data_IF_512817452569
#
_entry.id   IF_512817452569
#
_cell.length_a   1.000
_cell.length_b   1.000
_cell.length_c   1.000
_cell.angle_alpha   90.00
_cell.angle_beta   90.00
_cell.angle_gamma   90.00
#
_symmetry.space_group_name_H-M   'P 1'
#
loop_
_entity.id
_entity.type
_entity.pdbx_description
1 polymer ?
#
# COMPACT_ATOMS: atom_id res chain seq x y z
N UNK A 1 10.27 73.20 -3.19
CA UNK A 1 8.97 72.45 -4.01
C UNK A 1 8.90 71.48 -5.15
N UNK A 2 8.56 70.13 -4.79
CA UNK A 2 8.22 69.40 -3.84
C UNK A 2 8.88 67.95 -4.07
N UNK A 3 8.90 66.91 -2.58
CA UNK A 3 9.04 65.62 -2.61
C UNK A 3 8.01 64.91 -3.25
N UNK A 4 8.56 63.82 -3.68
CA UNK A 4 7.31 62.70 -3.66
C UNK A 4 8.25 61.55 -4.89
N UNK A 5 9.04 60.62 -3.55
CA UNK A 5 8.63 58.74 -4.20
C UNK A 5 8.71 58.07 -5.15
N UNK A 6 9.04 57.06 -4.89
CA UNK A 6 8.68 55.63 -5.66
C UNK A 6 9.51 54.70 -4.57
N UNK A 7 9.26 53.59 -3.97
CA UNK A 7 9.55 53.02 -2.86
C UNK A 7 9.68 51.43 -3.74
N UNK A 8 10.46 50.94 -2.85
CA UNK A 8 11.53 49.43 -3.31
C UNK A 8 10.82 48.90 -2.94
N UNK A 9 10.90 47.90 -3.64
CA UNK A 9 9.78 46.23 -3.74
C UNK A 9 9.72 45.55 -2.86
N UNK A 10 8.91 45.07 -1.71
CA UNK A 10 8.76 44.43 -0.65
C UNK A 10 9.42 42.57 -1.43
N UNK A 11 10.17 42.50 -0.79
CA UNK A 11 10.79 40.99 -1.13
C UNK A 11 10.00 39.99 0.40
N UNK A 12 9.35 39.22 -0.57
CA UNK A 12 8.58 37.98 -0.43
C UNK A 12 9.38 37.16 0.43
N UNK A 13 9.54 36.85 1.62
CA UNK A 13 9.84 35.88 2.31
C UNK A 13 8.58 35.06 3.10
N UNK A 14 8.02 33.75 2.23
CA UNK A 14 6.93 32.98 2.43
C UNK A 14 8.28 31.83 2.70
N UNK A 15 8.50 31.88 4.28
CA UNK A 15 8.78 30.39 4.79
C UNK A 15 7.28 29.23 5.20
N UNK A 16 7.50 29.08 4.04
CA UNK A 16 6.74 27.62 3.83
C UNK A 16 7.51 26.38 4.72
N UNK A 17 7.49 26.38 6.04
CA UNK A 17 7.84 25.56 6.81
C UNK A 17 7.00 23.84 6.42
N UNK A 18 8.19 23.29 5.62
CA UNK A 18 7.88 21.88 5.72
C UNK A 18 7.67 21.57 6.34
N UNK A 19 6.69 21.35 7.23
CA UNK A 19 6.12 20.16 8.16
C UNK A 19 6.31 19.08 7.14
N UNK A 20 7.31 18.28 7.84
CA UNK A 20 7.95 16.89 6.76
C UNK A 20 7.09 15.91 8.36
N UNK A 21 5.49 15.40 7.63
CA UNK A 21 5.05 14.40 8.59
C UNK A 21 5.59 13.73 8.86
N UNK A 22 6.01 13.34 9.98
CA UNK A 22 6.45 12.38 10.34
C UNK A 22 5.95 10.99 10.33
N UNK A 23 6.27 10.47 9.58
CA UNK A 23 5.58 8.97 9.07
C UNK A 23 6.08 8.02 10.29
N UNK A 24 5.09 8.06 11.10
CA UNK A 24 5.32 7.09 11.76
C UNK A 24 4.41 5.52 11.38
N UNK A 25 4.91 5.11 11.23
CA UNK A 25 4.80 3.62 10.92
C UNK A 25 2.95 3.59 11.33
N UNK A 26 2.31 3.64 9.45
CA UNK A 26 1.04 3.54 9.84
C UNK A 26 0.28 2.32 10.03
N UNK A 27 -0.65 1.58 11.04
CA UNK A 27 -1.34 0.41 11.55
C UNK A 27 -2.04 -0.17 9.86
N UNK A 28 -1.02 -1.54 9.71
CA UNK A 28 -1.63 -2.09 8.62
C UNK A 28 -3.17 -2.20 9.00
N UNK A 29 -3.82 -2.02 9.48
CA UNK A 29 -5.45 -2.11 9.53
C UNK A 29 -6.43 -0.81 8.90
N UNK A 30 -5.49 0.22 9.20
CA UNK A 30 -5.66 1.69 8.46
C UNK A 30 -5.50 1.82 7.15
N UNK A 31 -4.50 0.62 6.33
CA UNK A 31 -4.08 0.56 4.83
C UNK A 31 -5.00 0.55 4.24
N UNK A 32 -5.90 1.28 3.16
CA UNK A 32 -6.74 1.03 2.37
C UNK A 32 -6.27 1.26 0.53
N UNK A 33 -6.84 0.28 0.40
CA UNK A 33 -6.92 -0.12 -1.25
C UNK A 33 -7.31 0.73 -2.37
N UNK A 34 -7.02 1.24 -2.91
CA UNK A 34 -7.50 2.20 -4.37
C UNK A 34 -7.83 0.87 -5.26
N UNK A 35 -8.74 1.56 -6.52
CA UNK A 35 -8.35 0.91 -7.78
C UNK A 35 -7.72 1.39 -8.86
N UNK A 36 -6.76 3.17 -8.57
CA UNK A 36 -5.77 3.55 -9.03
C UNK A 36 -4.17 2.27 -8.56
N UNK A 37 -4.17 1.91 -7.30
CA UNK A 37 -3.04 1.45 -6.85
C UNK A 37 -3.48 -0.28 -7.05
N UNK A 38 -4.17 -0.79 -7.04
CA UNK A 38 -4.44 -1.70 -7.93
C UNK A 38 -4.29 -2.08 -9.02
N UNK A 39 -4.15 -1.30 -10.03
CA UNK A 39 -3.97 -0.91 -11.61
C UNK A 39 -2.39 -1.08 -11.39
N UNK A 40 -1.87 0.01 -10.93
CA UNK A 40 -0.56 -0.28 -10.43
C UNK A 40 0.56 -1.95 -10.00
N UNK A 41 -0.17 -2.49 -8.97
CA UNK A 41 -0.10 -3.94 -8.69
C UNK A 41 -0.62 -4.72 -10.12
N UNK A 42 -1.40 -4.65 -10.44
CA UNK A 42 -1.67 -5.29 -11.93
C UNK A 42 -0.68 -5.13 -13.04
N UNK A 43 -0.52 -4.16 -13.27
CA UNK A 43 0.90 -3.59 -14.05
C UNK A 43 2.05 -4.07 -13.95
N UNK A 44 2.80 -4.01 -12.86
CA UNK A 44 3.79 -4.94 -12.30
C UNK A 44 3.81 -6.22 -12.26
N UNK A 45 3.11 -6.89 -12.27
CA UNK A 45 2.75 -8.38 -11.88
C UNK A 45 3.58 -9.27 -12.52
N UNK A 46 3.43 -8.85 -14.24
CA UNK A 46 4.35 -9.82 -15.38
C UNK A 46 5.98 -9.54 -14.84
N UNK A 47 6.44 -8.44 -14.49
CA UNK A 47 7.79 -7.58 -14.42
C UNK A 47 8.36 -8.50 -12.98
N UNK A 48 7.46 -8.40 -12.19
CA UNK A 48 7.99 -9.66 -10.87
C UNK A 48 8.11 -10.85 -10.49
N UNK A 49 6.68 -11.10 -11.73
CA UNK A 49 7.37 -12.48 -12.18
C UNK A 49 8.33 -13.05 -12.63
N UNK A 50 8.57 -12.17 -13.40
CA UNK A 50 10.02 -12.46 -13.97
C UNK A 50 11.41 -12.46 -13.53
N UNK A 51 10.84 -11.44 -12.57
CA UNK A 51 11.99 -11.62 -11.01
C UNK A 51 12.64 -12.57 -10.42
N UNK A 52 11.21 -13.68 -10.44
CA UNK A 52 11.05 -14.70 -9.48
C UNK A 52 11.19 -16.06 -10.43
N UNK A 53 12.51 -16.60 -10.60
CA UNK A 53 12.44 -17.85 -11.73
C UNK A 53 11.95 -19.47 -11.19
N UNK A 54 11.42 -20.05 -11.64
CA UNK A 54 10.80 -21.39 -11.54
C UNK A 54 11.97 -21.89 -11.28
N UNK A 55 12.47 -22.15 -9.74
CA UNK A 55 13.73 -23.29 -9.63
C UNK A 55 14.52 -22.61 -8.54
N UNK A 56 14.28 -21.48 -8.49
CA UNK A 56 15.20 -20.86 -7.53
C UNK A 56 14.03 -20.72 -5.81
N UNK A 57 13.98 -21.28 -5.53
CA UNK A 57 13.97 -21.88 -3.70
C UNK A 57 14.57 -20.89 -2.73
N UNK A 58 14.15 -19.65 -2.87
CA UNK A 58 14.99 -18.72 -1.89
C UNK A 58 15.33 -19.79 -0.64
N UNK A 59 16.63 -20.09 0.08
CA UNK A 59 16.82 -21.63 1.08
C UNK A 59 16.34 -20.23 1.98
N UNK A 60 15.19 -20.77 3.39
CA UNK A 60 14.93 -19.81 4.22
C UNK A 60 15.57 -18.87 4.74
N UNK A 61 15.71 -18.19 4.32
CA UNK A 61 16.52 -16.30 4.79
C UNK A 61 16.14 -16.68 6.52
N UNK A 62 16.96 -17.21 7.42
CA UNK A 62 16.83 -16.56 8.80
C UNK A 62 16.65 -15.54 9.57
N UNK A 63 16.17 -14.94 8.88
CA UNK A 63 15.62 -13.06 8.82
C UNK A 63 14.23 -13.49 9.27
N UNK A 64 14.93 -13.81 11.25
CA UNK A 64 13.69 -13.73 11.86
C UNK A 64 12.54 -12.84 12.11
N UNK A 65 12.77 -11.47 11.33
CA UNK A 65 11.30 -10.40 11.60
C UNK A 65 10.38 -10.82 10.76
N UNK A 66 9.19 -10.91 11.03
CA UNK A 66 8.50 -11.81 9.76
C UNK A 66 7.22 -10.28 10.05
N UNK A 67 7.80 -9.42 10.18
CA UNK A 67 7.07 -7.99 10.71
C UNK A 67 6.46 -7.38 9.04
N UNK A 68 5.50 -6.37 9.38
CA UNK A 68 5.05 -5.53 8.22
C UNK A 68 6.56 -4.62 7.53
N UNK A 69 7.00 -4.03 8.72
CA UNK A 69 8.67 -3.49 8.49
C UNK A 69 9.72 -4.52 8.34
N UNK A 70 9.89 -5.42 8.82
CA UNK A 70 10.90 -6.39 8.39
C UNK A 70 10.71 -6.92 6.70
N UNK A 71 8.99 -7.13 6.03
CA UNK A 71 9.09 -7.31 4.78
C UNK A 71 9.58 -6.11 3.97
N UNK A 72 9.10 -5.00 4.40
CA UNK A 72 9.56 -3.74 3.99
C UNK A 72 11.23 -3.65 3.78
N UNK A 73 11.61 -3.66 4.86
CA UNK A 73 13.09 -3.83 4.56
C UNK A 73 14.10 -4.66 3.95
N UNK A 74 13.11 -5.83 3.64
CA UNK A 74 13.73 -7.56 2.90
C UNK A 74 13.92 -6.78 1.39
N UNK A 75 12.50 -5.97 1.42
CA UNK A 75 12.17 -5.63 -0.46
C UNK A 75 12.93 -4.44 -0.79
N UNK A 76 13.46 -3.97 0.77
CA UNK A 76 14.48 -2.42 0.19
C UNK A 76 15.50 -2.68 -0.40
N UNK A 77 15.81 -3.92 0.49
CA UNK A 77 17.44 -4.40 0.04
C UNK A 77 17.53 -5.06 -1.17
N UNK A 78 16.24 -6.14 -1.67
CA UNK A 78 16.32 -5.94 -2.95
C UNK A 78 16.14 -4.42 -4.41
N UNK A 79 17.45 -4.86 -4.76
CA UNK A 79 17.94 -3.54 -6.11
C UNK A 79 17.09 -4.20 -7.02
N UNK A 80 16.68 -5.48 -7.62
CA UNK A 80 15.75 -5.70 -9.21
C UNK A 80 14.78 -5.14 -8.34
N UNK A 81 13.93 -5.75 -7.75
CA UNK A 81 12.38 -5.73 -7.17
C UNK A 81 12.02 -3.77 -6.87
N UNK A 82 12.93 -3.48 -6.04
CA UNK A 82 12.79 -1.65 -6.04
C UNK A 82 12.90 -1.03 -7.36
N UNK A 83 13.64 -1.35 -8.14
CA UNK A 83 13.82 -0.95 -9.69
C UNK A 83 12.72 -1.72 -10.64
N UNK A 84 11.67 -2.12 -10.16
CA UNK A 84 10.63 -3.03 -10.59
C UNK A 84 9.64 -2.01 -10.25
N UNK A 85 9.57 -2.04 -8.79
CA UNK A 85 8.66 -1.33 -8.48
C UNK A 85 8.82 0.21 -8.61
N UNK A 86 9.85 1.12 -9.00
CA UNK A 86 10.13 2.32 -9.01
C UNK A 86 9.35 2.62 -10.89
N UNK A 87 9.57 1.74 -11.86
CA UNK A 87 8.87 1.86 -12.91
C UNK A 87 7.55 1.96 -13.15
N UNK A 88 6.75 1.05 -12.09
CA UNK A 88 5.33 0.69 -12.02
C UNK A 88 4.61 2.01 -10.83
N UNK A 89 5.69 3.03 -10.68
CA UNK A 89 5.36 3.94 -9.39
C UNK A 89 4.94 3.51 -8.38
N UNK A 90 5.31 2.72 -8.18
CA UNK A 90 4.98 1.42 -6.54
C UNK A 90 6.52 2.05 -5.37
N UNK A 91 6.00 2.06 -4.21
CA UNK A 91 6.93 1.61 -3.16
C UNK A 91 6.98 0.56 -2.55
N UNK A 92 7.96 -0.12 -1.71
CA UNK A 92 7.90 -1.34 -1.23
C UNK A 92 6.99 -1.56 -0.03
N UNK A 93 6.62 -0.35 0.65
CA UNK A 93 5.50 -0.21 1.70
C UNK A 93 3.94 -0.40 1.01
N UNK A 94 4.20 0.04 -0.19
CA UNK A 94 2.81 0.18 -0.82
C UNK A 94 2.69 -1.13 -1.23
N UNK A 95 3.53 -2.21 -1.67
CA UNK A 95 3.31 -3.68 -1.94
C UNK A 95 2.95 -4.42 -1.21
N UNK A 96 3.84 -4.43 0.12
CA UNK A 96 3.83 -5.06 1.06
C UNK A 96 2.09 -5.07 2.11
N UNK A 97 2.39 -3.72 2.19
CA UNK A 97 0.74 -3.49 2.92
C UNK A 97 -0.62 -3.98 1.81
N UNK A 98 -0.47 -3.83 0.67
CA UNK A 98 -1.33 -3.77 -0.38
C UNK A 98 -1.48 -5.60 -0.68
N UNK A 99 -0.41 -6.41 0.00
CA UNK A 99 -0.93 -7.57 -0.04
C UNK A 99 -1.06 -8.02 1.37
N UNK A 100 -0.81 -7.36 2.57
CA UNK A 100 -1.50 -7.70 3.59
C UNK A 100 -2.90 -7.96 3.43
N UNK A 101 -3.70 -6.36 3.29
CA UNK A 101 -4.76 -6.06 3.17
C UNK A 101 -5.37 -6.77 2.12
N UNK A 102 -5.36 -7.00 0.95
CA UNK A 102 -5.81 -8.06 0.19
C UNK A 102 -6.00 -9.71 0.40
N UNK A 103 -4.33 -10.43 0.68
CA UNK A 103 -5.10 -11.26 1.82
C UNK A 103 -6.31 -11.42 2.97
N UNK A 104 -5.79 -10.47 3.87
CA UNK A 104 -7.06 -10.12 4.85
C UNK A 104 -8.05 -10.25 4.43
N UNK A 105 -8.48 -9.23 3.17
CA UNK A 105 -9.79 -9.15 2.74
C UNK A 105 -9.93 -10.62 1.87
N UNK A 106 -9.26 -11.13 1.55
CA UNK A 106 -9.73 -12.29 0.53
C UNK A 106 -9.40 -13.70 1.53
N UNK A 107 -9.34 -13.63 2.75
CA UNK A 107 -9.34 -14.55 3.83
C UNK A 107 -10.67 -14.47 4.59
N UNK A 108 -11.27 -13.38 4.96
CA UNK A 108 -12.98 -12.76 5.04
C UNK A 108 -13.46 -13.46 4.12
N UNK A 109 -13.44 -13.24 2.88
CA UNK A 109 -14.49 -13.74 1.75
C UNK A 109 -14.75 -14.70 1.91
N UNK A 110 -13.54 -15.65 1.98
CA UNK A 110 -13.46 -16.86 1.82
C UNK A 110 -14.00 -17.75 3.12
N UNK A 111 -13.44 -17.12 4.35
CA UNK A 111 -14.44 -17.41 5.70
C UNK A 111 -15.90 -17.19 5.79
N UNK A 112 -16.46 -15.94 4.90
CA UNK A 112 -17.78 -15.59 4.59
C UNK A 112 -18.82 -16.65 4.28
N UNK A 113 -18.10 -17.23 2.92
CA UNK A 113 -18.36 -18.62 2.31
C UNK A 113 -18.62 -19.95 3.12
N UNK A 114 -17.61 -20.04 3.84
CA UNK A 114 -18.00 -21.30 4.55
C UNK A 114 -19.00 -21.35 5.99
N UNK A 115 -18.35 -19.95 7.01
CA UNK A 115 -19.38 -19.35 8.07
C UNK A 115 -20.06 -18.59 8.03
N UNK A 116 -20.67 -17.73 7.39
CA UNK A 116 -21.13 -16.27 6.95
C UNK A 116 -21.77 -15.86 8.64
N UNK A 117 -22.20 -16.69 9.84
CA UNK A 117 -22.78 -16.11 11.09
C UNK A 117 -21.31 -15.51 11.49
N UNK A 118 -20.18 -16.95 11.59
CA UNK A 118 -18.62 -16.60 11.83
C UNK A 118 -18.04 -15.43 11.69
N UNK A 119 -17.88 -15.08 10.18
CA UNK A 119 -17.33 -14.34 9.35
C UNK A 119 -18.49 -12.42 10.33
N UNK A 120 -19.85 -12.93 10.01
CA UNK A 120 -20.12 -11.85 10.52
C UNK A 120 -20.38 -11.18 11.56
N UNK A 121 -19.72 -11.86 12.73
CA UNK A 121 -19.62 -11.78 14.07
C UNK A 121 -17.87 -11.00 14.09
N UNK A 122 -16.85 -11.49 13.17
CA UNK A 122 -15.93 -10.66 12.92
C UNK A 122 -15.94 -9.47 12.38
N UNK A 123 -16.71 -9.26 11.09
CA UNK A 123 -17.13 -8.04 10.19
C UNK A 123 -16.87 -6.76 11.58
N UNK A 124 -17.73 -7.24 12.73
CA UNK A 124 -17.92 -5.90 13.64
C UNK A 124 -16.72 -5.18 14.12
N UNK A 125 -15.75 -5.73 14.58
CA UNK A 125 -14.18 -5.06 14.59
C UNK A 125 -14.03 -4.76 14.18
N UNK A 126 -14.03 -4.79 12.79
CA UNK A 126 -13.31 -4.51 11.84
C UNK A 126 -13.65 -2.85 11.84
N UNK A 127 -12.28 -2.11 11.33
CA UNK A 127 -11.90 -0.94 11.07
C UNK A 127 -12.99 -0.32 10.03
N UNK A 128 -13.12 0.65 10.05
CA UNK A 128 -13.62 1.12 8.44
C UNK A 128 -12.98 0.64 7.03
N UNK A 129 -11.80 1.29 6.95
CA UNK A 129 -10.65 0.47 5.93
C UNK A 129 -10.30 -0.86 5.87
N UNK A 130 -10.91 -1.86 6.52
CA UNK A 130 -10.99 -3.02 6.67
C UNK A 130 -12.39 -3.18 6.04
N UNK A 131 -12.88 -3.00 6.03
CA UNK A 131 -14.51 -3.10 6.05
C UNK A 131 -14.47 -2.41 4.13
N UNK A 132 -13.53 -1.48 3.80
CA UNK A 132 -13.98 -1.39 2.50
C UNK A 132 -13.01 -1.76 1.92
N UNK A 133 -12.23 -2.59 2.08
CA UNK A 133 -11.25 -3.44 1.56
C UNK A 133 -12.19 -4.76 1.43
N UNK A 134 -12.43 -5.18 2.07
CA UNK A 134 -13.46 -6.39 1.78
C UNK A 134 -14.46 -6.25 0.91
N UNK A 135 -15.18 -5.41 1.22
CA UNK A 135 -15.97 -4.71 -0.05
C UNK A 135 -15.57 -4.91 -1.83
N UNK A 136 -14.42 -3.87 -1.56
CA UNK A 136 -13.33 -4.25 -3.08
C UNK A 136 -13.31 -5.70 -3.24
N UNK A 137 -12.68 -6.57 -2.51
CA UNK A 137 -12.18 -7.87 -2.98
C UNK A 137 -13.49 -8.89 -3.10
N UNK A 138 -14.60 -8.61 -2.45
CA UNK A 138 -15.99 -9.10 -2.73
C UNK A 138 -16.29 -8.94 -4.02
N UNK A 139 -16.60 -7.77 -4.50
CA UNK A 139 -16.35 -7.17 -6.22
C UNK A 139 -16.00 -8.50 -7.11
N UNK A 140 -15.16 -8.39 -6.93
CA UNK A 140 -13.86 -9.44 -7.85
C UNK A 140 -14.19 -10.80 -7.81
N UNK A 141 -14.69 -11.49 -6.36
CA UNK A 141 -14.66 -12.61 -6.10
C UNK A 141 -16.26 -13.42 -6.49
N UNK A 142 -17.30 -12.00 -6.27
CA UNK A 142 -18.79 -12.80 -7.05
C UNK A 142 -18.58 -12.80 -8.55
N UNK A 143 -18.81 -14.01 -9.26
CA UNK A 143 -18.73 -14.31 -10.84
C UNK A 143 -19.79 -13.07 -11.06
N UNK A 144 -19.99 -12.32 -11.89
CA UNK A 144 -21.06 -11.28 -12.68
C UNK A 144 -21.74 -12.31 -13.64
N UNK A 145 -22.69 -12.64 -13.54
CA UNK A 145 -23.55 -13.33 -14.24
C UNK A 145 -23.72 -12.45 -15.52
N UNK A 146 -23.12 -12.95 -16.44
CA UNK A 146 -23.50 -12.23 -17.99
C UNK A 146 -24.47 -12.29 -17.76
#
# INVERSE_FOLDING_TARGET
MNLRTLAISAAVSAALLFAVPVLAAEDPAHFLLSPALLQKLKAAEADMQALHQPGESEAPDDDTDTSIEGAIRKIDKDTNTTTVLARHALSSRELVLSAHALLHAGMYVAAELEDPRKAAQSYKAYTTQQKANIAIVRAFATPRKP
#
